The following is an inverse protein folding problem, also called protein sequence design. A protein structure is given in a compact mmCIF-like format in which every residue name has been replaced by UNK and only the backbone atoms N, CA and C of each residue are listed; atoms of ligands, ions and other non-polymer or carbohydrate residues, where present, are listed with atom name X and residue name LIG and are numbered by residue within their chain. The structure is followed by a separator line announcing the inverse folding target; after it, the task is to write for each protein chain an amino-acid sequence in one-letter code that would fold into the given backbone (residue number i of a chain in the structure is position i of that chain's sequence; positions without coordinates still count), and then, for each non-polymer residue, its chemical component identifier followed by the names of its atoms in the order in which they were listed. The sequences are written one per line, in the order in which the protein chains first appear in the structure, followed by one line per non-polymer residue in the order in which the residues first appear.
data_IF_110746976358
#
_entry.id   IF_110746976358
#
_cell.length_a   1.000
_cell.length_b   1.000
_cell.length_c   1.000
_cell.angle_alpha   90.00
_cell.angle_beta   90.00
_cell.angle_gamma   90.00
#
_symmetry.space_group_name_H-M   'P 1'
#
loop_
_entity.id
_entity.type
_entity.pdbx_description
1 polymer ?
#
# COMPACT_ATOMS: atom_id res chain seq x y z
N UNK A 1 5.25 58.23 -53.90
CA UNK A 1 6.22 57.45 -52.37
C UNK A 1 7.06 55.97 -52.64
N UNK A 2 7.56 55.62 -53.82
CA UNK A 2 8.84 55.49 -53.30
C UNK A 2 9.23 54.05 -52.86
N UNK A 3 9.84 52.56 -53.30
CA UNK A 3 10.70 52.25 -54.11
C UNK A 3 10.35 51.18 -54.86
N UNK A 4 10.87 50.87 -56.12
CA UNK A 4 11.75 50.29 -57.15
C UNK A 4 12.24 49.11 -56.79
N UNK A 5 11.99 48.24 -57.82
CA UNK A 5 12.32 46.85 -58.22
C UNK A 5 13.82 47.17 -58.50
N UNK A 6 14.70 46.14 -59.40
CA UNK A 6 14.49 44.78 -58.87
C UNK A 6 16.10 44.04 -59.62
N UNK A 7 16.52 42.87 -59.44
CA UNK A 7 17.60 41.82 -59.82
C UNK A 7 17.25 40.23 -59.39
N UNK A 8 17.76 39.29 -60.23
CA UNK A 8 18.35 39.28 -61.35
C UNK A 8 19.29 38.16 -61.01
N UNK A 9 19.60 36.74 -61.62
CA UNK A 9 20.77 36.44 -62.16
C UNK A 9 20.65 35.33 -60.66
N UNK A 10 21.23 34.04 -60.54
CA UNK A 10 21.86 33.23 -61.39
C UNK A 10 21.94 31.66 -61.67
N UNK A 11 21.52 30.49 -61.96
CA UNK A 11 22.42 29.55 -62.18
C UNK A 11 22.88 28.63 -61.41
N UNK A 12 22.36 27.01 -62.20
CA UNK A 12 22.93 25.54 -61.91
C UNK A 12 22.24 25.08 -60.60
N UNK A 13 21.71 23.73 -61.31
CA UNK A 13 22.09 22.86 -61.74
C UNK A 13 23.41 22.03 -61.67
N UNK A 14 23.10 21.02 -60.78
CA UNK A 14 24.07 19.65 -61.17
C UNK A 14 23.50 18.57 -60.12
N UNK A 15 22.88 17.75 -60.00
CA UNK A 15 23.25 16.40 -59.92
C UNK A 15 24.59 15.49 -59.68
N UNK A 16 24.21 14.57 -58.70
CA UNK A 16 26.03 13.85 -58.78
C UNK A 16 26.20 13.61 -56.95
N UNK A 17 25.35 12.20 -56.58
CA UNK A 17 26.37 10.97 -56.48
C UNK A 17 26.91 10.95 -55.31
N UNK A 18 27.08 10.25 -54.88
CA UNK A 18 27.72 9.09 -53.77
C UNK A 18 28.57 9.72 -52.66
N UNK A 19 28.33 7.79 -52.05
CA UNK A 19 28.98 7.61 -50.54
C UNK A 19 29.55 8.17 -49.53
N UNK A 20 29.60 7.50 -48.56
CA UNK A 20 30.62 7.99 -47.36
C UNK A 20 30.00 7.24 -45.90
N UNK A 21 29.75 5.96 -45.62
CA UNK A 21 29.98 5.38 -44.20
C UNK A 21 29.85 6.36 -42.99
N UNK A 22 28.93 5.74 -42.26
CA UNK A 22 29.28 5.82 -40.67
C UNK A 22 28.49 4.22 -40.26
N UNK A 23 29.37 3.00 -40.55
CA UNK A 23 29.18 2.20 -39.26
C UNK A 23 29.29 2.57 -38.19
N UNK A 24 27.96 1.93 -36.96
CA UNK A 24 28.67 1.96 -35.67
C UNK A 24 27.19 1.13 -35.23
N UNK A 25 26.76 -0.19 -35.31
CA UNK A 25 26.68 -1.29 -34.85
C UNK A 25 27.25 -0.94 -33.11
N UNK A 26 26.66 -0.90 -32.26
CA UNK A 26 26.40 -1.89 -31.06
C UNK A 26 25.23 -1.60 -30.39
N UNK A 27 25.05 -3.63 -30.71
CA UNK A 27 23.54 -3.86 -29.35
C UNK A 27 24.00 -3.66 -28.04
N UNK A 28 22.91 -3.29 -27.06
CA UNK A 28 23.36 -3.10 -25.97
C UNK A 28 22.66 -4.40 -25.15
N UNK A 29 23.80 -5.53 -24.93
CA UNK A 29 23.44 -6.37 -23.84
C UNK A 29 23.17 -6.20 -22.55
N UNK A 30 21.59 -6.27 -21.96
CA UNK A 30 21.34 -6.69 -20.85
C UNK A 30 21.85 -7.89 -19.89
N UNK A 31 23.46 -7.23 -19.32
CA UNK A 31 23.78 -7.94 -18.13
C UNK A 31 23.15 -7.43 -16.99
N UNK A 32 22.61 -7.93 -16.09
CA UNK A 32 22.15 -8.67 -14.88
C UNK A 32 23.99 -8.15 -14.03
N UNK A 33 24.07 -7.37 -13.22
CA UNK A 33 24.86 -7.79 -12.03
C UNK A 33 24.30 -7.05 -10.70
N UNK A 34 24.78 -8.34 -10.00
CA UNK A 34 23.74 -8.85 -8.42
C UNK A 34 24.37 -7.21 -7.68
N UNK A 35 23.56 -6.76 -7.00
CA UNK A 35 24.00 -5.70 -5.55
C UNK A 35 23.72 -6.77 -4.35
N UNK A 36 25.03 -7.37 -4.02
CA UNK A 36 25.44 -8.00 -2.77
C UNK A 36 25.20 -6.61 -1.52
N UNK A 37 23.80 -6.76 -0.95
CA UNK A 37 24.15 -5.87 0.02
C UNK A 37 24.40 -6.76 2.03
N UNK A 38 25.53 -5.87 1.55
CA UNK A 38 26.41 -6.02 3.21
C UNK A 38 25.20 -6.17 4.43
N UNK A 39 25.65 -6.58 5.50
CA UNK A 39 24.78 -7.14 6.50
C UNK A 39 25.88 -6.47 7.67
N UNK A 40 26.24 -5.29 7.99
CA UNK A 40 26.89 -4.62 9.17
C UNK A 40 25.86 -4.71 10.03
N UNK A 41 26.23 -4.90 11.16
CA UNK A 41 25.88 -4.97 12.67
C UNK A 41 25.65 -3.46 12.89
N UNK A 42 24.45 -2.93 13.61
CA UNK A 42 24.53 -1.68 14.84
C UNK A 42 23.99 -2.07 16.26
N UNK A 43 25.32 -2.29 17.01
CA UNK A 43 24.99 -3.08 18.74
C UNK A 43 23.57 -1.95 19.36
N UNK A 44 23.40 -2.59 20.14
CA UNK A 44 22.31 -1.63 20.83
C UNK A 44 22.51 0.14 21.53
N UNK A 45 21.38 0.48 21.80
CA UNK A 45 21.04 1.35 22.94
C UNK A 45 19.79 1.25 23.69
N UNK A 46 19.92 0.58 24.70
CA UNK A 46 19.06 0.60 25.51
C UNK A 46 18.58 2.01 26.06
N UNK A 47 17.33 2.22 26.66
CA UNK A 47 16.68 2.97 27.43
C UNK A 47 15.69 4.10 27.42
N UNK A 48 14.48 4.31 27.18
CA UNK A 48 13.71 5.15 27.50
C UNK A 48 12.08 5.04 27.39
N UNK A 49 11.94 4.31 28.18
CA UNK A 49 10.27 4.78 28.45
C UNK A 49 9.53 6.15 28.76
N UNK A 50 9.17 6.21 27.61
CA UNK A 50 8.44 7.50 27.36
C UNK A 50 7.62 7.26 27.02
N UNK A 51 6.21 7.06 27.99
CA UNK A 51 4.61 7.12 27.15
C UNK A 51 4.62 8.20 26.50
N UNK A 52 4.18 8.04 25.90
CA UNK A 52 3.54 8.92 24.50
C UNK A 52 1.88 8.73 23.45
N UNK A 53 1.02 9.17 24.68
CA UNK A 53 -0.23 9.07 23.90
C UNK A 53 -0.71 8.99 22.94
N UNK A 54 -1.08 8.11 22.27
CA UNK A 54 -1.21 8.10 21.14
C UNK A 54 -2.84 8.26 20.59
N UNK A 55 -2.94 9.37 19.72
CA UNK A 55 -4.01 9.57 18.89
C UNK A 55 -4.93 8.64 18.13
N UNK A 56 -5.38 7.91 19.15
CA UNK A 56 -6.74 6.62 18.44
C UNK A 56 -7.79 6.95 17.67
N UNK A 57 -8.17 5.83 16.40
CA UNK A 57 -9.33 6.47 15.98
C UNK A 57 -9.99 5.29 16.23
N UNK A 58 -11.48 5.29 16.86
CA UNK A 58 -12.07 4.59 17.17
C UNK A 58 -13.14 4.61 16.31
N UNK A 59 -13.45 3.30 15.39
CA UNK A 59 -14.50 3.12 14.55
C UNK A 59 -15.63 1.92 14.86
N UNK A 60 -16.99 2.72 15.08
CA UNK A 60 -17.82 2.10 15.84
C UNK A 60 -18.77 1.36 14.66
N UNK A 61 -18.81 0.05 15.06
CA UNK A 61 -19.67 -0.42 13.94
C UNK A 61 -20.94 -0.45 15.18
N UNK A 62 -22.17 0.62 15.19
CA UNK A 62 -23.02 1.08 15.64
C UNK A 62 -22.88 1.03 17.51
N UNK A 63 -23.55 0.37 18.09
CA UNK A 63 -23.19 0.59 19.62
C UNK A 63 -23.21 -0.80 20.27
N UNK A 64 -21.76 -1.64 19.98
CA UNK A 64 -21.52 -2.81 20.63
C UNK A 64 -19.90 -2.72 20.53
N UNK A 65 -19.24 -2.56 21.76
CA UNK A 65 -18.35 -2.88 22.66
C UNK A 65 -17.24 -4.29 22.43
N UNK A 66 -16.41 -4.57 21.94
CA UNK A 66 -16.03 -6.05 21.96
C UNK A 66 -14.96 -6.20 23.38
N UNK A 67 -15.99 -7.59 23.60
CA UNK A 67 -15.39 -8.38 24.68
C UNK A 67 -14.41 -9.22 24.40
N UNK A 68 -13.30 -8.94 25.49
CA UNK A 68 -11.94 -9.71 25.31
C UNK A 68 -12.02 -11.30 25.64
N UNK A 69 -11.62 -12.54 25.10
CA UNK A 69 -11.49 -13.40 24.92
C UNK A 69 -10.15 -13.92 25.62
N UNK A 70 -10.02 -14.66 26.44
CA UNK A 70 -9.12 -15.31 27.24
C UNK A 70 -8.12 -16.75 26.53
N UNK A 71 -7.09 -16.66 25.77
CA UNK A 71 -6.22 -17.86 25.59
C UNK A 71 -6.27 -18.80 26.62
N UNK A 72 -5.69 -19.53 26.74
CA UNK A 72 -4.82 -21.20 26.96
C UNK A 72 -5.51 -22.64 26.09
N UNK A 73 -4.17 -22.66 25.56
CA UNK A 73 -3.37 -24.55 25.88
C UNK A 73 -3.98 -25.45 24.57
N UNK A 74 -3.02 -25.52 23.62
CA UNK A 74 -2.28 -26.92 22.79
C UNK A 74 -3.10 -28.04 23.00
N UNK A 75 -3.10 -28.65 21.32
CA UNK A 75 -3.22 -29.22 20.93
C UNK A 75 -4.55 -29.45 19.94
N UNK A 76 -4.27 -29.65 18.76
CA UNK A 76 -5.51 -29.73 18.30
C UNK A 76 -6.13 -31.03 18.14
N UNK A 77 -7.26 -30.71 18.11
CA UNK A 77 -8.60 -32.00 18.48
C UNK A 77 -8.95 -32.72 17.52
N UNK A 78 -9.18 -33.37 17.58
CA UNK A 78 -9.38 -34.59 16.05
C UNK A 78 -10.12 -34.16 15.38
N UNK A 79 -11.20 -33.50 15.32
CA UNK A 79 -11.93 -32.81 14.10
C UNK A 79 -11.39 -31.86 13.82
N UNK A 80 -10.54 -31.25 14.23
CA UNK A 80 -9.41 -30.11 13.28
C UNK A 80 -8.80 -30.75 12.39
N UNK A 81 -8.26 -32.11 12.93
CA UNK A 81 -7.35 -33.14 11.83
C UNK A 81 -8.03 -33.57 10.80
N UNK A 82 -9.26 -33.83 11.08
CA UNK A 82 -10.30 -34.47 9.89
C UNK A 82 -10.68 -33.63 9.06
N UNK A 83 -11.10 -32.24 9.94
CA UNK A 83 -11.30 -30.51 9.26
C UNK A 83 -10.22 -30.46 7.75
N UNK A 84 -8.41 -30.43 8.68
CA UNK A 84 -7.31 -30.25 7.79
C UNK A 84 -7.56 -31.15 6.50
N UNK A 85 -7.67 -32.73 6.79
CA UNK A 85 -8.15 -33.74 5.75
C UNK A 85 -9.15 -33.10 4.46
N UNK A 86 -10.02 -33.00 5.00
CA UNK A 86 -11.50 -32.64 4.17
C UNK A 86 -10.74 -31.61 3.29
N UNK A 87 -9.86 -30.63 3.73
CA UNK A 87 -9.64 -29.01 3.10
C UNK A 87 -8.73 -29.46 2.20
N UNK A 88 -7.55 -30.59 2.04
CA UNK A 88 -6.42 -30.57 1.55
C UNK A 88 -7.24 -31.56 0.43
N UNK A 89 -8.11 -32.49 0.67
CA UNK A 89 -8.80 -32.63 -0.45
C UNK A 89 -10.13 -32.19 -1.46
N UNK A 90 -10.28 -31.23 -0.93
CA UNK A 90 -11.39 -30.22 -1.53
C UNK A 90 -10.39 -29.47 -2.04
N UNK A 91 -9.49 -29.10 -1.80
CA UNK A 91 -8.16 -27.94 -2.28
C UNK A 91 -8.02 -28.95 -3.39
N UNK A 92 -7.38 -30.52 -3.70
CA UNK A 92 -7.61 -31.18 -4.59
C UNK A 92 -8.22 -31.27 -5.81
N UNK A 93 -9.61 -31.17 -5.01
CA UNK A 93 -10.73 -31.12 -5.93
C UNK A 93 -10.80 -30.18 -6.68
N UNK A 94 -10.32 -28.89 -6.51
CA UNK A 94 -10.44 -27.54 -6.45
C UNK A 94 -10.07 -27.25 -7.80
N UNK A 95 -8.36 -28.10 -7.53
CA UNK A 95 -7.54 -27.68 -8.48
C UNK A 95 -7.38 -28.62 -9.35
N UNK A 96 -7.98 -29.72 -9.72
CA UNK A 96 -8.90 -30.48 -10.47
C UNK A 96 -9.26 -29.98 -11.38
N UNK A 97 -10.93 -29.57 -10.49
CA UNK A 97 -12.19 -28.92 -11.46
C UNK A 97 -11.45 -27.59 -11.94
N UNK A 98 -10.27 -26.58 -11.35
CA UNK A 98 -9.81 -25.68 -12.30
C UNK A 98 -9.02 -26.07 -13.43
N UNK A 99 -8.18 -27.18 -13.14
CA UNK A 99 -7.59 -27.70 -14.35
C UNK A 99 -8.68 -28.19 -15.56
N UNK A 100 -9.45 -28.72 -15.29
CA UNK A 100 -10.60 -29.48 -16.06
C UNK A 100 -11.53 -27.86 -16.62
N UNK A 101 -11.66 -27.35 -15.67
CA UNK A 101 -12.63 -25.97 -16.45
C UNK A 101 -11.95 -25.25 -17.45
N UNK A 102 -9.58 -24.86 -16.76
CA UNK A 102 -8.99 -24.23 -18.05
C UNK A 102 -8.38 -25.23 -19.19
N UNK A 103 -8.55 -26.86 -19.31
CA UNK A 103 -8.75 -27.40 -20.36
C UNK A 103 -10.16 -27.27 -21.05
N UNK A 104 -11.19 -27.28 -20.62
CA UNK A 104 -12.27 -27.13 -21.54
C UNK A 104 -13.20 -25.76 -21.78
N UNK A 105 -12.19 -24.82 -21.48
CA UNK A 105 -12.66 -23.62 -22.11
C UNK A 105 -12.08 -23.41 -22.95
N UNK A 106 -13.16 -23.26 -23.71
CA UNK A 106 -12.51 -22.63 -25.56
C UNK A 106 -11.50 -21.44 -25.28
N UNK A 107 -10.43 -21.56 -25.42
CA UNK A 107 -9.08 -20.57 -25.82
C UNK A 107 -9.96 -19.72 -26.90
N UNK A 108 -10.41 -18.31 -26.47
CA UNK A 108 -10.90 -17.44 -27.84
C UNK A 108 -10.32 -17.23 -29.08
N UNK A 109 -11.30 -18.20 -30.05
CA UNK A 109 -10.17 -19.07 -31.41
C UNK A 109 -9.76 -17.21 -31.90
N UNK A 110 -8.24 -17.50 -31.43
CA UNK A 110 -7.40 -16.82 -32.46
C UNK A 110 -7.33 -16.92 -34.01
N UNK A 111 -7.72 -15.78 -34.27
CA UNK A 111 -8.20 -15.59 -35.83
C UNK A 111 -7.25 -15.99 -36.51
N UNK A 112 -6.99 -17.18 -36.88
CA UNK A 112 -5.60 -17.23 -37.58
C UNK A 112 -5.56 -17.01 -38.82
N UNK A 113 -4.74 -15.77 -38.97
CA UNK A 113 -4.20 -14.90 -40.16
C UNK A 113 -3.42 -16.00 -41.11
N UNK A 114 -4.42 -16.59 -41.60
CA UNK A 114 -4.05 -17.87 -42.66
C UNK A 114 -2.74 -16.96 -43.54
N UNK A 115 -2.24 -17.89 -44.33
CA UNK A 115 -0.85 -17.88 -45.15
C UNK A 115 -0.94 -16.44 -45.66
N UNK A 116 -0.03 -15.63 -46.14
CA UNK A 116 -0.17 -14.86 -47.24
C UNK A 116 -0.29 -15.58 -48.66
N UNK A 117 -1.42 -14.92 -49.66
CA UNK A 117 -1.65 -15.34 -50.77
C UNK A 117 -0.26 -15.19 -51.59
N UNK A 118 0.20 -16.28 -52.55
CA UNK A 118 1.15 -16.11 -52.96
C UNK A 118 0.41 -16.37 -54.99
N UNK A 119 1.59 -15.72 -55.92
CA UNK A 119 1.06 -15.88 -57.14
C UNK A 119 0.84 -17.75 -57.80
N UNK A 120 1.39 -18.74 -57.18
CA UNK A 120 1.14 -19.93 -57.47
C UNK A 120 0.30 -20.70 -56.71
N UNK A 121 -0.23 -19.81 -55.15
CA UNK A 121 -1.95 -20.21 -54.88
C UNK A 121 -2.71 -19.86 -55.42
N UNK A 122 -2.82 -18.86 -56.32
CA UNK A 122 -3.74 -17.94 -57.53
C UNK A 122 -3.48 -18.87 -58.97
N UNK A 123 -3.15 -19.86 -59.49
CA UNK A 123 -2.65 -20.15 -60.40
C UNK A 123 -2.06 -19.21 -61.16
N UNK A 124 -1.29 -18.06 -60.94
CA UNK A 124 -0.51 -17.42 -62.04
C UNK A 124 -1.97 -16.26 -62.05
N UNK A 125 -2.77 -16.44 -61.79
CA UNK A 125 -3.63 -15.00 -62.18
C UNK A 125 -3.59 -13.82 -61.30
N UNK A 126 -3.05 -12.75 -62.05
CA UNK A 126 -2.34 -11.56 -61.75
C UNK A 126 -4.09 -11.05 -60.60
N UNK A 127 -5.48 -11.22 -61.57
CA UNK A 127 -6.64 -10.70 -61.04
C UNK A 127 -7.20 -10.93 -59.47
N UNK A 128 -6.79 -12.58 -59.39
CA UNK A 128 -7.13 -13.51 -58.25
C UNK A 128 -6.01 -12.88 -56.84
N UNK A 129 -4.82 -12.91 -57.53
CA UNK A 129 -4.07 -12.64 -56.52
C UNK A 129 -4.02 -10.71 -55.66
N UNK A 130 -4.49 -9.99 -56.46
CA UNK A 130 -4.68 -8.45 -55.92
C UNK A 130 -5.78 -8.91 -55.11
N UNK A 131 -6.81 -9.82 -55.56
CA UNK A 131 -8.09 -9.90 -54.78
C UNK A 131 -7.83 -10.52 -53.14
N UNK A 132 -7.39 -11.27 -53.88
CA UNK A 132 -7.23 -12.31 -52.54
C UNK A 132 -5.90 -11.43 -51.30
N UNK A 133 -5.11 -11.08 -52.13
CA UNK A 133 -4.05 -9.95 -51.01
C UNK A 133 -4.70 -8.76 -50.31
N UNK A 134 -5.53 -8.34 -51.11
CA UNK A 134 -6.61 -6.94 -50.30
C UNK A 134 -7.80 -8.17 -49.18
N UNK A 135 -8.07 -8.87 -49.51
CA UNK A 135 -8.57 -9.71 -48.43
C UNK A 135 -7.86 -10.13 -47.24
N UNK A 136 -6.82 -10.52 -47.55
CA UNK A 136 -6.11 -10.73 -46.61
C UNK A 136 -5.40 -9.75 -45.70
N UNK A 137 -5.12 -8.40 -46.67
CA UNK A 137 -4.69 -7.07 -45.53
C UNK A 137 -6.54 -6.85 -44.50
N UNK A 138 -7.31 -6.87 -45.06
CA UNK A 138 -8.37 -6.23 -44.73
C UNK A 138 -8.33 -8.07 -43.24
N UNK A 139 -8.56 -8.50 -43.35
CA UNK A 139 -8.32 -9.82 -42.02
C UNK A 139 -7.27 -9.72 -41.28
N UNK A 140 -5.96 -9.04 -41.59
CA UNK A 140 -5.13 -8.76 -40.77
C UNK A 140 -5.48 -7.49 -40.24
N UNK A 141 -5.85 -6.70 -40.66
CA UNK A 141 -6.09 -5.14 -40.12
C UNK A 141 -7.18 -5.36 -39.36
N UNK A 142 -8.61 -6.23 -39.23
CA UNK A 142 -9.28 -6.44 -38.15
C UNK A 142 -8.42 -7.68 -36.89
N UNK A 143 -7.78 -8.09 -37.12
CA UNK A 143 -7.16 -9.40 -36.42
C UNK A 143 -6.41 -8.26 -35.45
N UNK A 144 -5.43 -7.56 -36.08
CA UNK A 144 -4.77 -6.18 -35.63
C UNK A 144 -5.48 -5.14 -34.42
N UNK A 145 -6.53 -5.08 -35.41
CA UNK A 145 -7.38 -4.22 -34.22
C UNK A 145 -8.39 -4.76 -33.10
N UNK A 146 -8.61 -6.42 -32.84
CA UNK A 146 -8.65 -6.85 -32.12
C UNK A 146 -7.94 -7.26 -30.91
N UNK A 147 -7.12 -7.56 -31.84
CA UNK A 147 -5.83 -7.67 -30.62
C UNK A 147 -5.28 -6.70 -29.98
N UNK A 148 -5.30 -5.10 -30.33
CA UNK A 148 -5.21 -3.84 -29.99
C UNK A 148 -6.22 -3.67 -28.67
N UNK A 149 -7.62 -3.78 -29.05
CA UNK A 149 -8.67 -3.57 -28.44
C UNK A 149 -8.38 -4.42 -27.30
N UNK A 150 -8.11 -6.16 -27.20
CA UNK A 150 -7.72 -6.70 -25.82
C UNK A 150 -6.90 -6.38 -25.22
N UNK A 151 -5.50 -5.90 -25.95
CA UNK A 151 -4.29 -5.75 -25.15
C UNK A 151 -4.69 -4.07 -24.90
N UNK A 152 -5.16 -3.45 -25.20
CA UNK A 152 -6.12 -1.85 -24.00
C UNK A 152 -6.80 -2.73 -23.17
N UNK A 153 -7.34 -3.01 -23.34
CA UNK A 153 -8.38 -3.82 -22.16
C UNK A 153 -8.09 -4.57 -21.16
N UNK A 154 -7.19 -5.27 -21.28
CA UNK A 154 -5.75 -5.84 -20.68
C UNK A 154 -5.23 -5.23 -19.47
N UNK A 155 -4.59 -4.18 -20.30
CA UNK A 155 -3.88 -3.11 -19.50
C UNK A 155 -4.64 -1.92 -18.38
N UNK A 156 -6.10 -1.68 -19.21
CA UNK A 156 -6.55 -0.70 -18.13
C UNK A 156 -7.60 -1.74 -17.41
N UNK A 157 -7.41 -2.94 -17.17
CA UNK A 157 -7.97 -3.70 -16.34
C UNK A 157 -6.33 -3.99 -15.28
N UNK A 158 -5.56 -3.56 -15.78
CA UNK A 158 -3.89 -4.04 -14.98
C UNK A 158 -4.02 -2.39 -14.10
N UNK A 159 -3.89 -1.48 -15.13
CA UNK A 159 -4.06 -0.03 -14.36
C UNK A 159 -5.46 0.55 -13.47
N UNK A 160 -6.21 -0.16 -13.46
CA UNK A 160 -6.99 0.07 -12.67
C UNK A 160 -7.16 -0.93 -11.38
N UNK A 161 -6.14 -1.91 -12.09
CA UNK A 161 -6.23 -2.72 -10.19
C UNK A 161 -4.70 -2.68 -9.81
N UNK A 162 -4.07 -1.76 -10.05
CA UNK A 162 -3.06 -0.76 -9.29
C UNK A 162 -3.28 -0.09 -8.68
N UNK A 163 -4.62 1.13 -9.35
CA UNK A 163 -4.63 2.56 -8.82
C UNK A 163 -5.30 2.20 -7.65
N UNK A 164 -6.53 0.86 -7.54
CA UNK A 164 -6.99 0.53 -6.06
C UNK A 164 -6.05 -0.09 -5.17
N UNK A 165 -5.03 -1.05 -5.56
CA UNK A 165 -3.69 -1.08 -4.57
C UNK A 165 -3.47 0.23 -4.14
N UNK A 166 -2.69 1.21 -4.57
CA UNK A 166 -2.42 2.36 -4.62
C UNK A 166 -3.37 2.90 -3.81
N UNK A 167 -4.35 2.67 -3.57
CA UNK A 167 -5.64 3.85 -3.16
C UNK A 167 -5.57 3.20 -1.95
N UNK A 168 -5.93 1.58 -1.74
CA UNK A 168 -5.55 1.49 -0.52
C UNK A 168 -4.92 1.66 0.33
N UNK A 169 -3.64 1.40 -0.13
CA UNK A 169 -2.32 1.67 0.68
C UNK A 169 -2.58 3.18 1.50
N UNK A 170 -3.01 4.28 -0.02
CA UNK A 170 -3.19 5.44 0.72
C UNK A 170 -4.08 5.48 2.03
N UNK A 171 -5.10 4.81 2.01
CA UNK A 171 -6.09 4.86 3.16
C UNK A 171 -5.68 4.11 4.46
N UNK A 172 -5.15 2.65 4.35
CA UNK A 172 -4.03 2.94 5.47
C UNK A 172 -3.07 3.23 6.23
N UNK A 173 -2.41 4.30 5.34
CA UNK A 173 -1.49 5.16 6.09
C UNK A 173 -2.76 6.06 6.29
N UNK A 174 -3.62 7.11 6.11
CA UNK A 174 -4.00 7.93 6.22
C UNK A 174 -5.16 7.72 7.84
N UNK A 175 -5.52 6.47 8.36
CA UNK A 175 -6.04 6.54 8.98
C UNK A 175 -5.14 6.30 9.96
N UNK A 176 -4.04 5.88 10.07
CA UNK A 176 -2.70 6.19 11.31
C UNK A 176 -2.71 5.24 12.23
N UNK A 177 -3.40 3.52 12.34
CA UNK A 177 -3.86 2.81 13.45
C UNK A 177 -3.28 2.50 13.50
N UNK A 178 -2.28 1.95 14.87
CA UNK A 178 -0.85 1.38 14.73
C UNK A 178 -0.94 -0.31 14.90
N UNK A 179 -2.54 -0.65 15.58
CA UNK A 179 -3.15 -2.09 15.70
C UNK A 179 -4.10 -2.17 13.99
N UNK A 180 -3.06 -1.77 12.72
CA UNK A 180 -4.38 -2.12 11.46
C UNK A 180 -3.86 -3.18 10.92
N UNK A 181 -2.09 -3.80 10.96
CA UNK A 181 -2.33 -5.05 10.58
C UNK A 181 -2.80 -6.29 11.10
N UNK A 182 -2.80 -5.93 12.27
CA UNK A 182 -3.80 -7.11 13.31
C UNK A 182 -5.72 -7.27 12.99
N UNK A 183 -5.64 -6.48 12.68
CA UNK A 183 -7.01 -6.11 12.21
C UNK A 183 -7.26 -6.30 10.49
N UNK A 184 -6.39 -6.47 10.15
CA UNK A 184 -6.29 -6.72 8.71
C UNK A 184 -6.01 -8.09 8.51
N UNK A 185 -4.79 -8.84 9.10
CA UNK A 185 -5.09 -10.28 9.34
C UNK A 185 -5.90 -11.14 10.19
N UNK A 186 -6.48 -10.58 10.95
CA UNK A 186 -8.28 -10.73 11.55
C UNK A 186 -9.04 -11.10 10.74
N UNK A 187 -8.83 -10.01 9.42
CA UNK A 187 -10.47 -9.58 8.26
C UNK A 187 -9.72 -11.24 7.13
N UNK A 188 -8.73 -11.39 6.66
CA UNK A 188 -8.10 -12.05 6.11
C UNK A 188 -8.54 -13.79 6.46
N UNK A 189 -8.34 -14.05 7.71
CA UNK A 189 -8.88 -15.09 8.03
C UNK A 189 -10.21 -15.67 8.25
N UNK A 190 -10.98 -14.26 8.45
CA UNK A 190 -12.52 -14.91 8.73
C UNK A 190 -12.89 -14.62 6.74
N UNK A 191 -12.54 -13.72 6.49
CA UNK A 191 -12.89 -13.44 4.91
C UNK A 191 -12.36 -14.65 3.62
N UNK A 192 -12.93 -14.89 3.16
CA UNK A 192 -12.55 -16.09 1.46
C UNK A 192 -11.94 -14.77 0.31
N UNK A 193 -11.00 -15.22 -0.06
CA UNK A 193 -10.43 -14.66 -1.29
C UNK A 193 -10.91 -13.90 -2.25
N UNK A 194 -12.19 -14.62 -2.52
CA UNK A 194 -13.41 -13.96 -2.97
C UNK A 194 -13.72 -12.62 -2.70
N UNK A 195 -14.41 -12.82 -0.49
CA UNK A 195 -15.04 -11.75 -0.03
C UNK A 195 -13.99 -10.97 0.15
N UNK A 196 -12.54 -11.24 -0.11
CA UNK A 196 -11.83 -10.17 0.31
C UNK A 196 -11.54 -9.20 -1.02
N UNK A 197 -11.71 -9.84 -2.55
CA UNK A 197 -11.74 -9.43 -3.30
C UNK A 197 -12.75 -8.23 -3.76
N UNK A 198 -13.76 -8.82 -3.35
CA UNK A 198 -15.00 -7.77 -3.22
C UNK A 198 -15.57 -6.72 -2.42
N UNK A 199 -14.81 -6.63 -1.24
CA UNK A 199 -14.07 -5.76 -0.39
C UNK A 199 -13.53 -4.60 -0.99
N UNK A 200 -12.22 -5.49 -1.64
CA UNK A 200 -11.22 -4.70 -2.34
C UNK A 200 -11.90 -3.26 -3.63
N UNK A 201 -12.04 -4.27 -4.25
CA UNK A 201 -13.21 -3.79 -5.53
C UNK A 201 -14.60 -3.02 -5.25
N UNK A 202 -15.14 -3.27 -4.57
CA UNK A 202 -16.72 -2.39 -4.35
C UNK A 202 -16.60 -1.76 -3.00
N UNK A 203 -16.05 -1.64 -2.42
CA UNK A 203 -15.87 -1.02 -1.14
C UNK A 203 -15.52 0.58 -1.42
N UNK A 204 -16.02 2.00 -0.92
CA UNK A 204 -15.47 2.66 -1.09
C UNK A 204 -14.45 3.14 -0.25
N UNK A 205 -14.47 2.48 1.10
CA UNK A 205 -13.50 3.08 2.15
C UNK A 205 -12.70 1.25 2.70
N UNK A 206 -12.40 0.63 1.94
CA UNK A 206 -12.04 -0.75 1.81
C UNK A 206 -11.46 -0.61 3.23
N UNK A 207 -10.22 0.22 3.67
CA UNK A 207 -9.32 0.38 4.45
C UNK A 207 -9.75 0.35 6.03
N UNK A 208 -11.05 1.29 5.71
CA UNK A 208 -11.86 1.83 6.97
C UNK A 208 -12.42 0.64 7.29
N UNK A 209 -13.03 -0.36 6.46
CA UNK A 209 -14.08 -1.19 6.68
C UNK A 209 -13.28 -2.44 6.76
N UNK A 210 -11.84 -3.10 6.29
CA UNK A 210 -10.99 -4.08 6.99
C UNK A 210 -11.17 -4.03 8.53
N UNK A 211 -10.21 -2.79 9.05
CA UNK A 211 -9.80 -2.89 10.07
C UNK A 211 -11.21 -2.33 11.22
N UNK A 212 -12.56 -1.97 10.80
CA UNK A 212 -13.91 -2.03 11.49
C UNK A 212 -14.18 -3.38 11.74
N UNK A 213 -13.88 -4.19 10.66
CA UNK A 213 -14.46 -6.01 10.80
C UNK A 213 -13.57 -6.58 11.31
N UNK A 214 -12.34 -6.59 11.23
CA UNK A 214 -11.60 -6.53 12.15
C UNK A 214 -11.45 -6.20 13.66
N UNK A 215 -12.16 -5.49 14.14
CA UNK A 215 -12.05 -4.90 15.59
C UNK A 215 -13.80 -6.14 15.88
N UNK A 216 -14.42 -5.99 14.98
CA UNK A 216 -15.97 -6.34 15.31
C UNK A 216 -16.08 -7.87 15.08
N UNK A 217 -15.33 -9.07 14.97
CA UNK A 217 -15.34 -10.85 14.96
C UNK A 217 -16.90 -11.03 14.58
N UNK A 218 -17.77 -10.77 15.54
CA UNK A 218 -19.24 -10.76 15.66
C UNK A 218 -19.77 -10.37 13.96
N UNK A 219 -19.68 -9.23 13.62
CA UNK A 219 -19.87 -8.57 12.66
C UNK A 219 -19.36 -9.18 11.09
N UNK A 220 -18.08 -9.41 11.61
CA UNK A 220 -17.63 -10.11 10.74
C UNK A 220 -17.66 -11.99 9.82
N UNK A 221 -17.45 -12.73 11.17
CA UNK A 221 -18.22 -13.87 10.94
C UNK A 221 -19.96 -13.83 10.31
N UNK A 222 -20.73 -12.90 10.86
CA UNK A 222 -22.34 -12.73 10.13
C UNK A 222 -21.88 -12.68 8.17
N UNK A 223 -21.19 -11.50 8.02
CA UNK A 223 -20.96 -11.11 6.74
C UNK A 223 -19.77 -12.41 5.99
N UNK A 224 -19.05 -13.05 6.13
CA UNK A 224 -18.41 -14.27 5.82
C UNK A 224 -19.05 -15.68 5.50
N UNK A 225 -20.52 -15.86 6.32
CA UNK A 225 -21.65 -16.52 6.05
C UNK A 225 -21.80 -16.36 4.71
N UNK A 226 -21.88 -15.48 4.50
CA UNK A 226 -22.97 -14.89 3.07
C UNK A 226 -21.54 -15.25 1.70
N UNK A 227 -21.84 -16.64 1.28
CA UNK A 227 -21.14 -17.07 0.32
C UNK A 227 -21.30 -16.49 -1.25
N UNK A 228 -22.61 -16.00 -1.27
CA UNK A 228 -23.12 -14.96 -2.34
C UNK A 228 -21.95 -14.00 -2.63
N UNK A 229 -21.09 -13.93 -3.52
CA UNK A 229 -20.37 -12.35 -3.43
C UNK A 229 -21.08 -11.04 -3.87
N UNK A 230 -22.43 -11.63 -4.60
CA UNK A 230 -23.31 -10.23 -5.05
C UNK A 230 -24.26 -10.09 -3.87
N UNK A 231 -24.74 -10.50 -3.03
CA UNK A 231 -25.46 -10.20 -1.50
C UNK A 231 -24.28 -9.77 -0.58
N UNK A 232 -23.46 -10.44 -0.71
CA UNK A 232 -21.91 -9.93 0.33
C UNK A 232 -21.68 -8.46 -0.21
N UNK A 233 -21.61 -8.17 -1.51
CA UNK A 233 -20.98 -6.88 -1.88
C UNK A 233 -22.20 -5.67 -1.34
N UNK A 234 -23.88 -6.00 -1.42
CA UNK A 234 -24.85 -5.58 -0.96
C UNK A 234 -24.73 -5.24 0.71
N UNK A 235 -24.63 -6.19 1.27
CA UNK A 235 -24.04 -6.02 2.59
C UNK A 235 -23.27 -5.08 2.82
N UNK A 236 -22.02 -5.43 2.63
CA UNK A 236 -20.57 -4.61 2.54
C UNK A 236 -21.14 -3.20 2.68
N UNK A 237 -21.79 -2.89 1.50
CA UNK A 237 -21.92 -1.61 1.11
C UNK A 237 -23.01 -1.35 2.06
N UNK A 238 -23.79 -2.12 3.05
CA UNK A 238 -25.05 -1.14 3.73
C UNK A 238 -24.10 -0.90 5.23
N UNK A 239 -23.09 -2.07 5.52
CA UNK A 239 -22.19 -1.63 6.31
C UNK A 239 -21.22 -0.37 6.24
N UNK A 240 -20.52 -0.31 4.91
CA UNK A 240 -20.32 1.40 4.99
C UNK A 240 -20.74 2.35 5.34
N UNK A 241 -22.51 2.48 4.81
CA UNK A 241 -23.17 3.49 5.00
C UNK A 241 -23.27 3.43 6.53
N UNK A 242 -23.14 2.44 7.31
CA UNK A 242 -23.37 2.72 8.98
C UNK A 242 -22.05 2.71 9.60
N UNK A 243 -21.00 2.84 9.28
CA UNK A 243 -19.90 2.89 9.90
C UNK A 243 -19.76 4.44 10.00
N UNK A 244 -19.40 5.17 11.24
CA UNK A 244 -18.99 5.95 11.54
C UNK A 244 -17.64 6.88 12.07
N UNK A 245 -16.82 7.31 11.69
CA UNK A 245 -14.82 7.39 11.99
C UNK A 245 -15.47 8.36 13.29
N UNK A 246 -15.11 7.97 14.07
CA UNK A 246 -15.05 9.18 15.36
C UNK A 246 -13.29 9.09 15.78
N UNK A 247 -12.81 10.51 15.71
CA UNK A 247 -11.70 10.15 16.49
C UNK A 247 -11.72 10.37 18.14
N UNK A 248 -10.61 9.46 18.46
CA UNK A 248 -10.79 9.07 20.01
C UNK A 248 -10.31 10.37 20.86
N UNK A 249 -11.58 10.44 21.76
CA UNK A 249 -11.33 11.51 22.69
C UNK A 249 -10.11 11.41 23.28
N UNK A 250 -8.95 11.59 23.69
CA UNK A 250 -7.74 11.82 24.05
C UNK A 250 -8.52 11.60 26.09
N UNK A 251 -8.09 10.73 26.62
CA UNK A 251 -8.40 11.30 28.43
C UNK A 251 -7.86 12.19 28.49
N UNK A 252 -8.42 13.30 29.49
CA UNK A 252 -7.30 14.69 29.57
C UNK A 252 -6.49 13.95 30.43
N UNK A 253 -5.14 14.18 30.41
CA UNK A 253 -4.37 13.98 31.07
C UNK A 253 -4.24 14.13 32.57
N UNK A 254 -4.48 13.60 33.74
CA UNK A 254 -4.73 13.15 34.62
C UNK A 254 -4.17 14.87 35.44
N UNK A 255 -4.67 15.73 35.87
CA UNK A 255 -4.57 16.88 36.60
C UNK A 255 -3.22 16.50 37.11
N UNK A 256 -2.34 17.68 37.30
CA UNK A 256 -1.01 17.46 37.99
C UNK A 256 -1.64 18.13 39.25
N UNK A 257 -1.90 16.83 40.31
CA UNK A 257 -1.93 17.21 41.93
C UNK A 257 -0.67 18.84 42.00
N UNK A 258 -1.93 19.54 42.28
CA UNK A 258 -0.65 20.91 42.47
C UNK A 258 -0.77 20.49 44.12
N UNK A 259 0.77 20.25 44.45
CA UNK A 259 1.23 19.69 45.82
C UNK A 259 1.38 21.35 46.44
N UNK A 260 -0.01 21.97 47.16
CA UNK A 260 0.33 23.37 47.55
C UNK A 260 0.84 23.58 48.84
N UNK A 261 1.06 24.48 48.71
CA UNK A 261 2.54 25.36 48.97
C UNK A 261 3.15 24.49 50.50
N UNK A 262 4.26 24.52 50.82
CA UNK A 262 4.95 25.40 52.14
C UNK A 262 5.67 26.48 51.64
N UNK A 263 5.30 27.60 51.41
CA UNK A 263 5.73 28.95 51.52
C UNK A 263 6.61 28.78 53.19
N UNK A 264 8.22 28.62 52.62
CA UNK A 264 8.96 28.45 54.06
C UNK A 264 9.98 27.52 53.85
N UNK A 265 10.89 27.57 52.69
CA UNK A 265 12.30 27.37 52.49
C UNK A 265 12.72 27.49 51.31
N UNK A 266 13.17 29.01 50.51
CA UNK A 266 14.30 28.97 49.94
C UNK A 266 15.71 28.63 50.42
N UNK A 267 15.79 27.06 50.95
CA UNK A 267 17.38 26.81 51.53
C UNK A 267 18.40 27.74 50.87
N UNK A 268 18.76 28.86 51.69
CA UNK A 268 19.68 29.64 51.02
C UNK A 268 21.16 28.77 50.22
N UNK A 269 20.80 28.48 49.18
CA UNK A 269 22.16 27.74 48.49
C UNK A 269 23.46 28.65 48.38
N UNK A 270 23.43 29.86 48.73
CA UNK A 270 24.26 30.32 49.32
C UNK A 270 24.88 29.93 50.54
N UNK A 271 24.26 29.59 51.87
CA UNK A 271 24.31 29.28 53.13
C UNK A 271 24.94 28.30 53.32
N UNK A 272 24.78 27.19 52.13
CA UNK A 272 25.06 25.98 52.24
C UNK A 272 26.75 25.60 51.75
N UNK A 273 26.47 26.70 50.79
CA UNK A 273 28.26 26.66 50.20
C UNK A 273 28.79 27.21 51.15
N UNK A 274 28.67 28.08 51.77
CA UNK A 274 29.44 29.22 52.61
C UNK A 274 29.71 27.87 54.18
N UNK A 275 28.59 27.01 54.18
CA UNK A 275 28.97 25.43 55.40
C UNK A 275 29.67 25.27 54.91
N UNK A 276 29.74 24.22 53.65
CA UNK A 276 30.53 23.38 52.91
C UNK A 276 32.12 23.92 52.68
N UNK A 277 32.01 25.07 52.34
CA UNK A 277 33.91 25.71 52.10
C UNK A 277 34.02 25.75 53.94
N UNK A 278 33.21 26.46 54.98
CA UNK A 278 33.52 26.38 56.26
C UNK A 278 34.05 24.99 57.09
N UNK A 279 33.57 23.53 56.14
CA UNK A 279 33.62 22.40 57.31
C UNK A 279 34.86 22.02 56.33
N UNK A 280 35.34 22.37 55.02
CA UNK A 280 36.29 22.42 54.29
C UNK A 280 37.65 23.18 54.69
N UNK A 281 37.35 24.12 54.91
CA UNK A 281 38.56 24.88 55.65
C UNK A 281 38.80 25.01 56.97
N UNK A 282 37.97 25.01 57.77
CA UNK A 282 37.26 25.16 59.80
C UNK A 282 37.42 26.33 60.08
N UNK A 283 37.23 27.85 58.75
CA UNK A 283 37.09 29.20 59.12
C UNK A 283 35.41 29.45 58.80
N UNK A 284 34.55 29.42 59.76
CA UNK A 284 33.12 30.06 59.86
C UNK A 284 32.63 31.22 59.60
N UNK A 285 33.86 32.12 59.22
CA UNK A 285 33.60 33.64 59.65
C UNK A 285 32.94 34.52 58.75
N UNK A 286 32.88 33.79 57.72
CA UNK A 286 31.84 33.99 56.50
C UNK A 286 30.82 33.73 56.56
N UNK A 287 30.45 32.26 57.46
CA UNK A 287 28.72 31.94 57.72
C UNK A 287 28.07 33.00 58.82
N UNK A 288 28.89 33.31 59.69
CA UNK A 288 28.62 34.27 60.78
C UNK A 288 28.58 35.40 60.19
N UNK A 289 28.79 36.06 58.81
CA UNK A 289 28.65 37.50 58.21
C UNK A 289 27.65 37.41 57.68
N UNK A 290 27.70 36.19 56.87
CA UNK A 290 26.01 36.13 56.21
C UNK A 290 24.96 36.02 57.27
N UNK A 291 25.20 35.19 58.60
CA UNK A 291 23.61 35.54 59.10
C UNK A 291 23.54 36.72 60.01
N UNK A 292 24.41 37.37 60.25
CA UNK A 292 24.52 38.78 60.22
C UNK A 292 23.98 39.98 59.71
N UNK A 293 24.51 40.20 58.28
CA UNK A 293 23.28 40.78 57.13
C UNK A 293 22.18 40.01 57.04
N UNK A 294 21.88 39.47 57.22
CA UNK A 294 20.34 38.52 57.13
C UNK A 294 19.84 39.42 58.47
N UNK A 295 20.05 38.93 59.49
CA UNK A 295 19.61 39.55 60.51
C UNK A 295 19.51 41.74 60.00
N UNK A 296 20.45 42.14 60.00
CA UNK A 296 19.66 43.75 59.45
C UNK A 296 19.22 43.39 58.48
N UNK A 297 19.18 42.87 57.49
CA UNK A 297 18.11 42.67 56.76
C UNK A 297 16.73 42.77 56.85
N UNK A 298 16.47 41.88 57.97
CA UNK A 298 15.04 41.49 58.22
C UNK A 298 14.94 42.32 59.84
N UNK A 299 15.88 43.60 60.13
CA UNK A 299 15.36 44.79 60.86
C UNK A 299 14.66 45.74 59.92
#
# INVERSE_FOLDING_TARGET
HKLFKPAGDDGADTGGTDTGNVVLDEGNPVSNEDEEVDLGEVAGTEEGEGDGESDGVVITIGNEQPAEEEEEQARAPEWVRELRKSNREKVRVIRELLAKVSQAAPSPAAIVLGAKPTLATCDYDETKFEADLEAWHARKQEVEAQQRERATAEQKSKDAWQAKLADYGKRKTELKVKDFEDAEDVAKEVFSVTQQGVILNGAENSAVLIYALGKNPKKAKELATITDPVKFAFAVAKLETQLKVTPRKVAPTPERTIRGGATGAAIDSALDKLMAEADKTGDRTKVAQYHRNKKQAQR
#
